data_IF_106726069632
#
_entry.id   IF_106726069632
#
_cell.length_a   1.000
_cell.length_b   1.000
_cell.length_c   1.000
_cell.angle_alpha   90.00
_cell.angle_beta   90.00
_cell.angle_gamma   90.00
#
_symmetry.space_group_name_H-M   'P 1'
#
loop_
_entity.id
_entity.type
_entity.pdbx_description
1 polymer ?
#
# COMPACT_ATOMS: atom_id res chain seq x y z
N UNK A 1 1.56 10.92 -13.44
CA UNK A 1 1.88 12.00 -13.24
C UNK A 1 1.99 12.38 -12.17
N UNK A 2 1.23 12.16 -11.40
CA UNK A 2 0.77 13.30 -9.96
C UNK A 2 2.24 12.49 -9.06
N UNK A 3 3.26 11.55 -9.09
CA UNK A 3 3.56 11.03 -8.25
C UNK A 3 5.17 11.71 -9.34
N UNK A 4 5.14 11.93 -10.07
CA UNK A 4 6.33 13.12 -10.31
C UNK A 4 6.55 14.27 -9.48
N UNK A 5 5.14 14.97 -9.59
CA UNK A 5 5.16 16.28 -9.06
C UNK A 5 5.39 16.00 -7.38
N UNK A 6 4.81 15.03 -6.83
CA UNK A 6 4.56 14.70 -5.45
C UNK A 6 6.38 15.03 -5.08
N UNK A 7 7.03 14.01 -5.79
CA UNK A 7 8.75 14.07 -5.16
C UNK A 7 9.48 14.86 -5.53
N UNK A 8 9.08 15.83 -6.78
CA UNK A 8 10.37 17.41 -6.93
C UNK A 8 9.54 18.47 -5.54
N UNK A 9 8.17 18.50 -5.02
CA UNK A 9 7.94 19.05 -4.31
C UNK A 9 8.51 18.60 -3.36
N UNK A 10 9.20 17.50 -2.83
CA UNK A 10 9.77 16.66 -1.76
C UNK A 10 11.31 17.44 -1.66
N UNK A 11 11.91 16.81 -3.02
CA UNK A 11 13.05 17.32 -3.34
C UNK A 11 13.32 19.17 -2.90
N UNK A 12 12.62 19.59 -3.19
CA UNK A 12 12.23 21.39 -3.20
C UNK A 12 12.82 22.03 -1.54
N UNK A 13 11.74 21.12 -0.93
CA UNK A 13 11.63 21.58 0.02
C UNK A 13 11.32 22.86 0.86
N UNK A 14 10.33 23.52 -0.03
CA UNK A 14 9.88 25.01 -0.18
C UNK A 14 10.18 25.56 1.47
N UNK A 15 9.39 24.94 2.71
CA UNK A 15 9.38 25.21 3.72
C UNK A 15 10.75 25.21 4.85
N UNK A 16 10.75 25.92 5.77
CA UNK A 16 11.80 25.76 6.92
C UNK A 16 10.82 24.60 8.11
N UNK A 17 10.41 24.47 7.70
CA UNK A 17 9.07 23.20 8.44
C UNK A 17 7.65 23.46 8.32
N UNK A 18 7.29 21.73 8.27
CA UNK A 18 5.59 21.40 7.82
C UNK A 18 5.55 21.04 6.11
N UNK A 19 7.17 21.23 5.56
CA UNK A 19 6.39 20.72 3.95
C UNK A 19 5.78 19.59 3.75
N UNK A 20 6.03 18.22 4.59
CA UNK A 20 4.92 17.05 4.58
C UNK A 20 3.74 17.16 4.84
N UNK A 21 2.83 18.34 5.56
CA UNK A 21 1.60 18.14 5.79
C UNK A 21 1.19 19.36 4.68
N UNK A 22 1.87 20.05 4.24
CA UNK A 22 1.38 20.98 2.83
C UNK A 22 1.48 20.58 1.97
N UNK A 23 2.51 19.75 1.55
CA UNK A 23 2.62 18.67 0.45
C UNK A 23 1.39 17.67 0.57
N UNK A 24 0.86 17.08 1.15
CA UNK A 24 0.02 16.13 1.35
C UNK A 24 -1.52 16.71 0.70
N UNK A 25 -1.36 17.90 1.49
CA UNK A 25 -2.89 18.66 1.94
C UNK A 25 -3.04 19.37 0.32
N UNK A 26 -2.01 19.83 -0.32
CA UNK A 26 -1.83 20.22 -1.71
C UNK A 26 -2.33 18.78 -2.76
N UNK A 27 -1.77 17.80 -2.62
CA UNK A 27 -2.29 16.58 -3.53
C UNK A 27 -3.31 16.10 -3.33
N UNK A 28 -3.87 16.21 -1.76
CA UNK A 28 -5.41 16.07 -1.71
C UNK A 28 -6.20 17.09 -2.85
N UNK A 29 -6.00 17.87 -2.37
CA UNK A 29 -7.10 19.42 -3.04
C UNK A 29 -6.74 18.87 -4.41
N UNK A 30 -5.50 18.77 -5.50
CA UNK A 30 -5.83 18.50 -6.68
C UNK A 30 -6.15 17.24 -7.11
N UNK A 31 -6.10 16.22 -6.25
CA UNK A 31 -7.02 15.41 -6.75
C UNK A 31 -8.50 15.27 -6.40
N UNK A 32 -9.10 15.56 -5.28
CA UNK A 32 -10.08 15.98 -5.17
C UNK A 32 -11.18 16.93 -6.34
N UNK A 33 -10.34 18.16 -6.45
CA UNK A 33 -10.99 18.71 -7.68
C UNK A 33 -11.11 17.97 -9.10
N UNK A 34 -10.26 17.25 -9.35
CA UNK A 34 -9.82 15.95 -10.58
C UNK A 34 -11.01 14.73 -10.36
N UNK A 35 -11.76 14.78 -9.21
CA UNK A 35 -12.61 13.68 -8.91
C UNK A 35 -12.02 12.30 -8.62
N UNK A 36 -10.69 12.54 -8.28
CA UNK A 36 -10.12 10.86 -8.33
C UNK A 36 -10.31 10.61 -6.70
N UNK A 37 -9.63 9.96 -6.16
CA UNK A 37 -9.33 9.46 -4.69
C UNK A 37 -7.95 9.26 -4.12
N UNK A 38 -7.61 10.05 -3.17
CA UNK A 38 -6.00 9.80 -2.69
C UNK A 38 -6.34 10.08 -1.04
N UNK A 39 -5.82 9.13 -0.14
CA UNK A 39 -5.98 9.24 1.05
C UNK A 39 -4.45 8.74 1.95
N UNK A 40 -3.66 10.14 2.11
CA UNK A 40 -2.62 9.35 2.65
C UNK A 40 -2.10 9.55 4.08
N UNK A 41 -3.54 9.36 4.95
CA UNK A 41 -3.47 9.15 6.40
C UNK A 41 -3.06 7.42 6.06
N UNK A 42 -3.36 6.58 5.08
CA UNK A 42 -3.13 5.09 4.85
C UNK A 42 -1.78 4.90 4.88
N UNK A 43 -0.76 6.19 4.47
CA UNK A 43 0.70 5.91 4.35
C UNK A 43 1.15 6.58 5.48
N UNK A 44 2.37 5.26 5.99
CA UNK A 44 3.12 4.91 7.57
C UNK A 44 3.93 5.99 7.28
N UNK A 45 4.68 6.61 8.26
CA UNK A 45 5.97 7.65 8.39
C UNK A 45 7.30 6.41 7.52
N UNK A 46 7.46 5.13 7.79
CA UNK A 46 8.25 3.95 7.43
C UNK A 46 7.89 4.19 6.51
N UNK A 47 6.74 4.04 5.52
CA UNK A 47 6.78 3.79 4.11
C UNK A 47 6.89 5.36 3.15
N UNK A 48 6.77 5.97 3.94
CA UNK A 48 7.01 7.74 2.81
C UNK A 48 8.28 7.89 2.88
N UNK A 49 9.06 7.44 4.15
CA UNK A 49 10.80 7.80 4.30
C UNK A 49 11.27 7.16 3.06
N UNK A 50 10.72 5.74 3.13
CA UNK A 50 11.60 4.49 2.14
C UNK A 50 11.22 4.72 0.80
N UNK A 51 9.77 4.84 0.16
CA UNK A 51 9.80 6.00 -0.63
C UNK A 51 9.75 6.58 -1.45
N UNK A 52 10.47 7.70 -0.97
CA UNK A 52 11.32 9.15 -0.85
C UNK A 52 12.62 8.63 -0.97
N UNK A 53 13.39 7.78 -0.63
CA UNK A 53 14.93 7.15 0.09
C UNK A 53 14.77 6.16 -1.66
N UNK A 54 14.25 5.56 -2.05
CA UNK A 54 14.39 4.85 -3.14
C UNK A 54 14.49 5.74 -4.42
N UNK A 55 13.29 7.03 -4.59
CA UNK A 55 13.30 7.66 -5.62
C UNK A 55 13.90 8.86 -5.56
N UNK A 56 14.92 9.10 -4.59
CA UNK A 56 16.00 10.23 -4.52
C UNK A 56 17.27 9.87 -4.95
N UNK A 57 17.70 8.50 -3.75
CA UNK A 57 18.54 8.10 -3.44
C UNK A 57 19.22 6.59 -4.68
N UNK A 58 18.34 6.52 -5.28
CA UNK A 58 18.37 5.19 -6.57
C UNK A 58 17.34 5.12 -7.89
N UNK A 59 17.16 6.21 -8.06
CA UNK A 59 15.76 6.79 -9.43
C UNK A 59 14.93 5.56 -9.02
N UNK A 60 14.61 4.50 -7.82
CA UNK A 60 13.57 3.73 -7.67
C UNK A 60 12.47 4.35 -7.43
N UNK A 61 11.33 4.38 -9.09
CA UNK A 61 10.15 5.39 -8.79
C UNK A 61 9.00 4.06 -8.43
N UNK A 62 9.44 3.00 -8.81
CA UNK A 62 8.32 1.67 -8.42
C UNK A 62 7.64 1.51 -6.95
N UNK A 63 8.55 2.02 -5.79
CA UNK A 63 7.52 1.92 -4.69
C UNK A 63 6.82 3.53 -4.47
N UNK A 64 6.96 4.46 -5.01
CA UNK A 64 6.22 5.90 -5.17
C UNK A 64 5.18 5.45 -5.91
N UNK A 65 4.93 4.58 -6.92
CA UNK A 65 4.24 4.06 -8.04
C UNK A 65 3.42 3.29 -7.24
N UNK A 66 3.49 2.13 -6.75
CA UNK A 66 2.83 1.41 -5.48
C UNK A 66 2.30 2.00 -4.51
N UNK A 67 2.81 2.95 -3.98
CA UNK A 67 2.55 3.90 -2.51
C UNK A 67 1.22 4.75 -3.36
N UNK A 68 1.45 5.27 -3.97
CA UNK A 68 -0.03 6.14 -4.71
C UNK A 68 -0.87 5.33 -5.91
N UNK A 69 -0.78 4.25 -5.49
CA UNK A 69 -1.42 3.16 -6.37
C UNK A 69 -2.64 2.45 -5.31
N UNK A 70 -1.97 2.10 -3.78
CA UNK A 70 -2.71 1.58 -3.08
C UNK A 70 -3.56 2.61 -2.49
N UNK A 71 -3.37 3.99 -2.24
CA UNK A 71 -3.47 4.86 -1.60
C UNK A 71 -5.02 5.70 -2.74
N UNK A 72 -5.14 5.35 -3.93
CA UNK A 72 -5.90 6.06 -4.79
C UNK A 72 -7.03 5.07 -5.28
N UNK A 73 -6.80 3.65 -4.88
CA UNK A 73 -7.37 2.26 -5.71
C UNK A 73 -8.53 2.35 -4.46
N UNK A 74 -10.02 2.60 -4.16
CA UNK A 74 -11.02 2.24 -3.80
C UNK A 74 -11.17 1.08 -2.68
N UNK A 75 -10.70 -0.03 -3.71
CA UNK A 75 -10.34 -1.36 -2.79
C UNK A 75 -9.61 -1.52 -2.19
N UNK A 76 -8.14 -1.36 -2.34
CA UNK A 76 -7.24 -1.04 -1.44
C UNK A 76 -7.26 -0.54 -0.28
N UNK A 77 -7.84 0.97 -0.60
CA UNK A 77 -8.42 1.79 0.83
C UNK A 77 -8.98 1.68 1.72
N UNK A 78 -9.96 0.89 1.29
CA UNK A 78 -11.27 -0.06 2.40
C UNK A 78 -10.58 -1.26 2.96
N UNK A 79 -9.38 -2.13 2.95
CA UNK A 79 -8.43 -2.68 2.96
C UNK A 79 -7.79 -2.33 4.14
N UNK A 80 -6.99 -1.25 4.06
CA UNK A 80 -6.04 -0.18 4.72
C UNK A 80 -7.02 -0.06 5.80
N UNK A 81 -7.70 0.43 5.47
CA UNK A 81 -8.70 1.56 6.82
C UNK A 81 -8.81 0.86 8.09
N UNK A 82 -9.45 -1.09 7.44
CA UNK A 82 -9.85 -2.02 8.54
C UNK A 82 -8.30 -2.11 9.23
N UNK A 83 -7.21 -1.72 8.80
CA UNK A 83 -5.89 -2.51 8.83
C UNK A 83 -4.78 -1.97 10.02
N UNK A 84 -5.42 -0.19 10.01
CA UNK A 84 -4.18 0.81 10.50
C UNK A 84 -4.63 1.14 12.22
N UNK A 85 -5.06 0.61 12.49
CA UNK A 85 -5.46 0.43 14.38
C UNK A 85 -4.16 0.18 14.80
N UNK A 86 -3.13 -0.62 14.36
CA UNK A 86 -2.42 -1.21 15.08
C UNK A 86 -0.85 -1.09 14.51
N UNK A 87 -0.63 -0.13 13.51
CA UNK A 87 0.83 -0.59 12.74
C UNK A 87 1.46 0.61 12.18
N UNK A 88 1.93 1.62 13.01
CA UNK A 88 2.56 2.90 13.25
C UNK A 88 4.33 2.67 13.25
N UNK A 89 4.50 1.29 13.24
CA UNK A 89 5.62 0.71 14.09
C UNK A 89 6.16 -0.07 12.36
N UNK A 90 5.26 -0.30 11.22
CA UNK A 90 5.81 -1.14 10.05
C UNK A 90 5.02 -0.54 8.95
N UNK A 91 6.06 -0.78 7.69
CA UNK A 91 5.52 -0.14 6.42
C UNK A 91 4.05 -1.44 6.50
N UNK A 92 3.10 -0.64 6.25
CA UNK A 92 1.62 -1.64 5.28
C UNK A 92 1.70 -1.48 3.93
N UNK A 93 1.72 -2.14 3.12
CA UNK A 93 1.24 -1.99 1.82
C UNK A 93 0.43 -3.81 1.11
N UNK A 94 -0.03 -3.41 0.07
CA UNK A 94 -0.98 -4.38 -0.12
C UNK A 94 -0.52 -5.35 -0.90
N UNK A 95 -0.59 -6.19 -1.02
CA UNK A 95 -0.20 -7.72 -1.71
C UNK A 95 -0.29 -7.12 -3.43
N UNK A 96 0.73 -7.12 -4.06
CA UNK A 96 0.84 -7.17 -5.57
C UNK A 96 0.61 -8.01 -5.65
N UNK A 97 -0.12 -8.57 -7.56
CA UNK A 97 -0.68 -9.68 -8.29
C UNK A 97 0.60 -10.37 -8.46
N UNK A 98 0.36 -11.85 -8.47
CA UNK A 98 1.60 -12.48 -9.12
C UNK A 98 2.79 -12.65 -8.33
N UNK A 99 3.28 -11.93 -6.99
CA UNK A 99 3.94 -12.03 -6.18
C UNK A 99 3.52 -12.93 -4.89
N UNK A 100 5.15 -13.48 -4.33
CA UNK A 100 4.70 -14.16 -3.65
C UNK A 100 5.50 -13.57 -2.50
N UNK A 101 4.81 -13.84 -0.82
CA UNK A 101 5.39 -13.27 0.30
C UNK A 101 5.56 -14.45 1.59
N UNK A 102 6.53 -14.55 2.11
CA UNK A 102 6.76 -15.76 3.07
C UNK A 102 7.19 -14.80 4.06
N UNK A 103 6.46 -14.84 5.32
CA UNK A 103 6.63 -14.56 6.59
C UNK A 103 5.61 -14.95 7.51
N UNK A 104 5.37 -14.56 8.77
CA UNK A 104 4.93 -14.42 10.10
C UNK A 104 3.53 -13.88 9.45
N UNK A 105 2.16 -14.72 9.90
CA UNK A 105 0.77 -14.76 9.82
C UNK A 105 0.51 -13.55 11.13
N UNK A 106 -0.07 -12.52 10.81
CA UNK A 106 -0.65 -11.54 11.80
C UNK A 106 -2.22 -11.06 12.30
N UNK A 107 -3.33 -12.02 11.51
CA UNK A 107 -4.52 -12.17 12.22
C UNK A 107 -5.27 -11.94 10.33
N UNK A 108 -6.71 -12.53 10.79
CA UNK A 108 -7.85 -12.04 9.55
C UNK A 108 -8.70 -10.61 10.10
N UNK A 109 -8.69 -9.87 8.77
CA UNK A 109 -9.56 -8.95 9.30
C UNK A 109 -10.87 -9.64 8.41
N UNK A 110 -11.79 -8.76 8.58
CA UNK A 110 -13.45 -8.57 7.73
C UNK A 110 -13.07 -8.80 6.20
N UNK A 111 -11.73 -8.54 5.66
CA UNK A 111 -11.58 -8.81 3.99
C UNK A 111 -10.53 -8.98 4.01
N UNK A 112 -9.39 -9.40 4.67
CA UNK A 112 -8.31 -9.77 4.26
C UNK A 112 -7.28 -10.24 5.68
N UNK A 113 -6.35 -10.47 5.31
CA UNK A 113 -5.48 -11.13 6.27
C UNK A 113 -4.03 -10.25 5.99
N UNK A 114 -3.09 -10.82 7.21
CA UNK A 114 -2.26 -9.64 7.14
C UNK A 114 -0.78 -10.71 7.65
N UNK A 115 0.51 -10.49 6.45
CA UNK A 115 1.86 -10.95 6.75
C UNK A 115 2.77 -10.22 6.87
N UNK A 116 3.70 -10.43 8.44
CA UNK A 116 4.54 -9.81 8.32
C UNK A 116 5.54 -10.17 7.42
N UNK A 117 6.00 -9.45 6.90
CA UNK A 117 7.74 -9.79 6.31
C UNK A 117 8.87 -9.09 7.33
N UNK A 118 10.45 -9.16 6.71
CA UNK A 118 11.24 -8.67 7.12
C UNK A 118 10.95 -7.03 7.85
N UNK A 119 10.43 -6.45 6.73
CA UNK A 119 10.44 -4.58 6.75
C UNK A 119 9.03 -4.50 6.63
N UNK A 120 8.33 -5.19 6.16
CA UNK A 120 6.43 -5.01 6.03
C UNK A 120 5.50 -5.76 6.79
N UNK A 121 4.61 -5.06 6.78
CA UNK A 121 3.08 -6.06 6.86
C UNK A 121 2.50 -5.67 5.29
N UNK A 122 2.10 -6.75 4.56
CA UNK A 122 1.44 -7.49 3.47
C UNK A 122 0.17 -7.66 3.70
N UNK A 123 -0.73 -6.92 3.51
CA UNK A 123 -2.14 -7.01 3.25
C UNK A 123 -2.54 -7.77 2.30
N UNK A 124 -3.47 -8.81 2.68
CA UNK A 124 -3.48 -9.74 1.64
C UNK A 124 -5.02 -9.75 1.67
N UNK A 125 -5.99 -10.18 0.12
CA UNK A 125 -7.34 -10.26 0.25
C UNK A 125 -8.09 -11.60 0.96
N UNK A 126 -8.49 -11.55 1.53
CA UNK A 126 -9.25 -12.59 1.94
C UNK A 126 -9.85 -14.05 1.20
N UNK A 127 -10.63 -13.55 -0.46
CA UNK A 127 -10.78 -14.06 -1.37
C UNK A 127 -9.56 -15.23 -2.14
N UNK A 128 -8.09 -14.69 -1.79
CA UNK A 128 -7.11 -15.13 -2.13
C UNK A 128 -6.78 -16.32 -1.69
N UNK A 129 -6.91 -16.50 -0.04
CA UNK A 129 -6.69 -17.59 0.55
C UNK A 129 -7.59 -18.78 0.63
N UNK A 130 -6.99 -19.80 0.62
CA UNK A 130 -8.06 -20.93 0.82
C UNK A 130 -8.35 -21.10 2.03
N UNK A 131 -10.28 -20.98 2.18
CA UNK A 131 -10.86 -21.33 3.58
C UNK A 131 -10.24 -22.50 4.34
N UNK A 132 -9.64 -23.17 4.06
CA UNK A 132 -8.70 -24.77 4.75
C UNK A 132 -7.83 -23.87 5.58
N UNK A 133 -6.73 -22.81 4.63
CA UNK A 133 -5.57 -22.59 5.42
C UNK A 133 -6.19 -21.29 6.43
N UNK A 134 -7.03 -20.47 6.04
CA UNK A 134 -7.73 -20.02 6.74
C UNK A 134 -7.88 -20.12 8.30
N UNK A 135 -8.65 -21.63 8.40
CA UNK A 135 -9.08 -22.32 9.56
C UNK A 135 -8.02 -23.23 10.29
N UNK A 136 -7.12 -23.01 9.37
CA UNK A 136 -5.68 -23.80 10.27
C UNK A 136 -4.90 -22.59 11.08
N UNK A 137 -4.38 -21.56 10.46
CA UNK A 137 -3.71 -20.80 10.76
C UNK A 137 -3.90 -19.58 12.12
N UNK A 138 -2.83 -19.70 13.05
CA UNK A 138 -2.89 -19.03 13.72
C UNK A 138 -1.94 -17.78 13.82
N UNK A 139 -2.14 -16.89 14.74
CA UNK A 139 -1.31 -15.46 14.78
C UNK A 139 -0.17 -15.85 15.64
N UNK A 140 1.33 -15.62 14.66
CA UNK A 140 2.25 -16.30 14.62
C UNK A 140 2.76 -17.17 13.71
N UNK A 141 1.69 -18.23 13.43
CA UNK A 141 2.34 -19.43 12.43
C UNK A 141 3.16 -18.36 11.27
N UNK A 142 3.98 -19.70 10.87
CA UNK A 142 5.05 -19.02 9.36
C UNK A 142 3.67 -19.39 8.28
N UNK A 143 3.77 -18.34 7.05
CA UNK A 143 2.98 -18.61 5.77
C UNK A 143 3.69 -17.75 4.69
N UNK A 144 3.27 -19.03 3.45
CA UNK A 144 3.89 -18.27 2.12
C UNK A 144 2.60 -18.24 1.32
N UNK A 145 2.52 -17.04 0.85
CA UNK A 145 1.02 -16.97 -0.07
C UNK A 145 1.78 -16.15 -1.08
N UNK A 146 1.04 -16.37 -2.33
CA UNK A 146 1.12 -15.75 -3.55
C UNK A 146 -0.08 -15.13 -3.82
N UNK A 147 0.39 -13.50 -4.29
CA UNK A 147 -1.43 -13.24 -4.92
C UNK A 147 -1.90 -13.49 -6.07
N UNK A 148 -3.08 -13.85 -6.05
CA UNK A 148 -3.56 -14.06 -7.44
C UNK A 148 -3.14 -12.77 -8.66
N UNK A 149 -2.53 -13.40 -9.76
CA UNK A 149 -2.89 -12.28 -11.04
C UNK A 149 -4.14 -12.49 -11.57
N UNK A 150 -4.71 -11.05 -11.90
CA UNK A 150 -5.83 -10.65 -12.39
C UNK A 150 -5.51 -11.34 -13.81
N UNK A 151 -6.39 -12.85 -13.69
CA UNK A 151 -6.67 -13.44 -15.33
C UNK A 151 -7.58 -11.86 -15.76
N UNK A 152 -6.74 -11.30 -16.85
CA UNK A 152 -8.49 -10.48 -18.05
C UNK A 152 -9.67 -11.07 -18.08
N UNK A 153 -9.88 -10.22 -17.13
CA UNK A 153 -11.87 -10.52 -17.73
C UNK A 153 -11.60 -10.55 -19.21
N UNK A 154 -11.43 -11.95 -19.58
CA UNK A 154 -12.34 -11.61 -21.08
C UNK A 154 -13.72 -10.82 -20.94
N UNK A 155 -13.29 -9.57 -21.70
CA UNK A 155 -14.23 -9.09 -22.22
C UNK A 155 -14.34 -9.89 -23.99
N UNK A 156 -15.92 -10.31 -24.55
CA UNK A 156 -15.86 -10.80 -25.64
C UNK A 156 -15.84 -9.80 -26.62
N UNK A 157 -14.86 -10.17 -27.66
CA UNK A 157 -15.13 -9.04 -28.98
C UNK A 157 -16.20 -9.20 -29.46
N UNK A 158 -16.78 -8.23 -29.51
CA UNK A 158 -17.90 -7.78 -30.51
C UNK A 158 -16.68 -6.77 -31.34
#
# INVERSE_FOLDING_TARGET
MPQNYFLNLNYIHLFREGNGPVQRLFFYKLVEEANHKLDFFLVTNKRMTSTCIAAMGCDDFKPTQHMFEDISNPYKIDLFKKCIIHIDKYCLIAAKEGLTYTGIYRGTGWEGFFIKTDDNIVACKREEITPELLKTLKKGDPITFTALPIHNILIPKE
#
